data_IF_432597660004
#
_entry.id   IF_432597660004
#
_cell.length_a   1.000
_cell.length_b   1.000
_cell.length_c   1.000
_cell.angle_alpha   90.00
_cell.angle_beta   90.00
_cell.angle_gamma   90.00
#
_symmetry.space_group_name_H-M   'P 1'
#
loop_
_entity.id
_entity.type
_entity.pdbx_description
1 polymer ?
#
# COMPACT_ATOMS: atom_id res chain seq x y z
N UNK A 1 -39.74 -27.14 -0.64
CA UNK A 1 -39.45 -26.33 -1.41
C UNK A 1 -38.42 -26.04 -1.77
N UNK A 2 -38.12 -27.17 -2.93
CA UNK A 2 -36.20 -27.45 -4.13
C UNK A 2 -36.00 -26.15 -4.74
N UNK A 3 -35.35 -24.85 -4.48
CA UNK A 3 -34.70 -24.08 -5.41
C UNK A 3 -33.99 -25.01 -6.62
N UNK A 4 -34.65 -24.08 -7.81
CA UNK A 4 -34.15 -24.84 -9.30
C UNK A 4 -32.76 -24.15 -9.49
N UNK A 5 -32.44 -25.05 -10.44
CA UNK A 5 -30.94 -24.58 -10.71
C UNK A 5 -30.71 -23.18 -11.25
N UNK A 6 -31.78 -22.40 -11.93
CA UNK A 6 -32.02 -21.48 -12.75
C UNK A 6 -31.75 -20.41 -11.80
N UNK A 7 -32.33 -20.61 -10.54
CA UNK A 7 -32.50 -19.62 -9.25
C UNK A 7 -31.19 -19.87 -8.57
N UNK A 8 -30.82 -21.00 -8.47
CA UNK A 8 -29.43 -21.05 -7.82
C UNK A 8 -28.17 -19.82 -8.63
N UNK A 9 -28.10 -20.41 -9.96
CA UNK A 9 -27.27 -19.46 -10.57
C UNK A 9 -27.62 -18.36 -10.85
N UNK A 10 -28.47 -17.70 -10.79
CA UNK A 10 -28.96 -16.15 -10.43
C UNK A 10 -28.57 -15.18 -8.77
N UNK A 11 -28.57 -16.13 -7.96
CA UNK A 11 -28.40 -16.35 -6.62
C UNK A 11 -26.43 -16.03 -6.75
N UNK A 12 -25.66 -16.93 -7.25
CA UNK A 12 -24.22 -17.14 -7.50
C UNK A 12 -24.20 -16.38 -7.76
N UNK A 13 -24.64 -15.57 -9.42
CA UNK A 13 -24.21 -13.96 -9.86
C UNK A 13 -24.42 -13.27 -9.06
N UNK A 14 -25.24 -12.91 -8.55
CA UNK A 14 -25.66 -11.90 -7.29
C UNK A 14 -24.83 -11.59 -6.40
N UNK A 15 -24.51 -12.33 -5.98
CA UNK A 15 -23.30 -12.50 -4.90
C UNK A 15 -21.86 -12.22 -5.46
N UNK A 16 -21.44 -12.91 -6.51
CA UNK A 16 -20.25 -12.36 -6.79
C UNK A 16 -20.22 -11.13 -7.22
N UNK A 17 -21.36 -10.51 -8.12
CA UNK A 17 -21.44 -8.80 -8.10
C UNK A 17 -21.19 -8.09 -6.92
N UNK A 18 -21.87 -8.62 -5.99
CA UNK A 18 -21.77 -7.97 -4.71
C UNK A 18 -20.36 -8.09 -4.20
N UNK A 19 -19.58 -9.29 -4.41
CA UNK A 19 -18.14 -9.22 -3.70
C UNK A 19 -17.40 -8.67 -4.72
N UNK A 20 -17.72 -8.52 -5.98
CA UNK A 20 -16.92 -7.89 -6.98
C UNK A 20 -17.14 -5.89 -6.66
N UNK A 21 -17.93 -5.51 -6.48
CA UNK A 21 -18.33 -4.09 -5.46
C UNK A 21 -17.43 -3.86 -4.58
N UNK A 22 -17.64 -4.46 -3.86
CA UNK A 22 -17.00 -4.50 -2.08
C UNK A 22 -15.21 -4.67 -2.31
N UNK A 23 -14.70 -5.57 -3.08
CA UNK A 23 -13.21 -5.45 -3.17
C UNK A 23 -12.57 -4.14 -3.72
N UNK A 24 -13.68 -3.15 -4.73
CA UNK A 24 -13.42 -2.24 -5.41
C UNK A 24 -13.27 -1.14 -4.37
N UNK A 25 -14.33 -1.04 -3.71
CA UNK A 25 -14.24 -0.43 -2.56
C UNK A 25 -12.80 -0.20 -1.79
N UNK A 26 -12.98 -1.01 -1.01
CA UNK A 26 -11.64 -1.48 -0.03
C UNK A 26 -10.41 -1.01 -0.68
N UNK A 27 -10.20 -1.17 -2.04
CA UNK A 27 -8.79 -0.91 -2.96
C UNK A 27 -8.25 0.58 -3.09
N UNK A 28 -9.80 1.33 -3.07
CA UNK A 28 -9.65 2.81 -3.42
C UNK A 28 -9.40 3.29 -2.07
N UNK A 29 -9.74 2.69 -0.93
CA UNK A 29 -9.66 3.12 0.58
C UNK A 29 -8.22 2.94 1.10
N UNK A 30 -7.74 1.64 0.62
CA UNK A 30 -6.14 1.71 0.60
C UNK A 30 -5.29 2.65 0.32
N UNK A 31 -6.00 2.86 -0.86
CA UNK A 31 -4.54 3.92 -1.77
C UNK A 31 -4.73 5.42 -1.08
N UNK A 32 -6.26 5.94 -0.35
CA UNK A 32 -6.55 7.39 0.09
C UNK A 32 -5.76 7.24 1.70
N UNK A 33 -5.78 5.60 2.31
CA UNK A 33 -4.84 5.47 3.94
C UNK A 33 -3.78 5.96 3.30
N UNK A 34 -3.17 5.15 2.70
CA UNK A 34 -1.47 5.48 1.97
C UNK A 34 -1.15 6.41 1.64
N UNK A 35 -1.88 7.04 1.08
CA UNK A 35 -1.33 9.03 0.77
C UNK A 35 -1.21 9.77 1.92
N UNK A 36 -2.67 9.81 2.95
CA UNK A 36 -2.78 10.43 4.51
C UNK A 36 -1.47 10.14 4.89
N UNK A 37 -0.94 8.60 5.10
CA UNK A 37 0.02 8.28 5.94
C UNK A 37 1.57 8.38 5.57
N UNK A 38 1.40 8.40 3.74
CA UNK A 38 2.67 9.46 2.78
C UNK A 38 2.84 10.45 3.46
N UNK A 39 1.30 11.66 3.54
CA UNK A 39 1.73 13.37 3.64
C UNK A 39 1.61 13.59 5.23
N UNK A 40 2.00 12.63 6.26
CA UNK A 40 2.12 12.54 7.46
C UNK A 40 3.24 12.87 7.87
N UNK A 41 3.90 12.53 7.49
CA UNK A 41 5.67 12.49 7.08
C UNK A 41 6.86 12.18 6.04
N UNK A 42 6.77 11.46 5.49
CA UNK A 42 7.45 10.68 4.51
C UNK A 42 7.23 11.74 3.19
N UNK A 43 6.63 12.29 2.97
CA UNK A 43 6.63 13.16 1.84
C UNK A 43 8.16 14.38 2.26
N UNK A 44 8.62 15.07 3.40
CA UNK A 44 8.86 16.11 3.56
C UNK A 44 10.44 15.54 3.22
N UNK A 45 10.85 14.24 3.19
CA UNK A 45 12.16 13.27 2.50
C UNK A 45 12.14 13.11 1.18
N UNK A 46 11.21 12.37 0.63
CA UNK A 46 10.69 11.63 -0.58
C UNK A 46 10.13 12.52 -1.55
N UNK A 47 9.93 14.05 -1.20
CA UNK A 47 9.34 14.88 -2.19
C UNK A 47 7.81 14.66 -2.31
N UNK A 48 6.92 15.73 -3.11
CA UNK A 48 5.93 15.10 -3.15
C UNK A 48 5.32 13.86 -4.10
N UNK A 49 4.32 13.31 -3.70
CA UNK A 49 3.84 11.92 -4.03
C UNK A 49 5.15 10.70 -4.11
N UNK A 50 6.31 11.33 -3.38
CA UNK A 50 7.37 10.33 -3.52
C UNK A 50 8.18 10.48 -4.70
N UNK A 51 8.28 11.70 -5.24
CA UNK A 51 8.91 11.83 -6.56
C UNK A 51 10.53 11.99 -6.58
N UNK A 52 11.08 12.34 -4.98
CA UNK A 52 12.07 12.11 -4.65
C UNK A 52 12.48 13.73 -4.72
N UNK A 53 13.53 14.13 -4.17
CA UNK A 53 13.76 15.31 -3.95
C UNK A 53 15.72 15.52 -3.63
N UNK A 54 16.43 16.25 -4.26
CA UNK A 54 17.77 16.27 -3.96
C UNK A 54 18.45 15.15 -3.49
N UNK A 55 19.02 14.50 -2.81
CA UNK A 55 19.56 13.24 -2.62
C UNK A 55 18.85 12.36 -1.98
N UNK A 56 17.15 12.72 -1.44
CA UNK A 56 16.67 12.07 -0.96
C UNK A 56 15.82 10.96 -2.56
N UNK A 57 16.13 9.75 -2.83
CA UNK A 57 15.36 8.48 -3.71
C UNK A 57 13.79 8.79 -4.02
N UNK A 58 13.33 8.74 -5.78
CA UNK A 58 11.77 8.37 -6.14
C UNK A 58 11.77 7.48 -5.49
N UNK A 59 10.72 7.36 -4.64
CA UNK A 59 10.16 6.04 -4.21
C UNK A 59 8.29 5.44 -4.99
N UNK A 60 8.03 6.65 -5.89
CA UNK A 60 6.70 6.38 -6.28
C UNK A 60 7.29 5.37 -7.94
N UNK A 61 6.33 4.64 -7.88
CA UNK A 61 6.45 3.63 -9.19
C UNK A 61 6.87 2.29 -8.75
N UNK A 62 7.12 2.24 -7.56
CA UNK A 62 7.95 0.81 -7.29
C UNK A 62 7.18 -0.08 -7.03
N UNK A 63 7.94 -1.57 -7.79
CA UNK A 63 6.83 -2.22 -7.27
C UNK A 63 6.30 -2.98 -5.48
N UNK A 64 5.47 -3.04 -5.06
CA UNK A 64 4.47 -3.47 -3.91
C UNK A 64 5.63 -4.11 -3.30
N UNK A 65 5.96 -5.14 -3.64
CA UNK A 65 6.95 -6.01 -3.06
C UNK A 65 8.24 -5.35 -2.28
N UNK A 66 8.74 -4.89 -3.31
CA UNK A 66 9.81 -3.90 -3.26
C UNK A 66 9.82 -2.88 -1.94
N UNK A 67 8.88 -2.08 -2.22
CA UNK A 67 8.59 -1.12 -0.82
C UNK A 67 8.27 -1.65 0.60
N UNK A 68 7.49 -2.86 0.51
CA UNK A 68 7.16 -3.71 1.73
C UNK A 68 8.58 -4.34 2.01
N UNK A 69 9.46 -4.95 1.68
CA UNK A 69 10.67 -5.83 1.58
C UNK A 69 11.59 -4.82 2.38
N UNK A 70 12.00 -3.08 1.81
CA UNK A 70 12.34 -2.35 2.25
C UNK A 70 12.14 -1.59 3.49
N UNK A 71 10.79 -1.43 3.51
CA UNK A 71 10.40 -0.82 4.94
C UNK A 71 10.57 -1.78 6.02
N UNK A 72 10.29 -3.42 5.60
CA UNK A 72 10.49 -4.50 6.80
C UNK A 72 11.66 -4.47 7.09
N UNK A 73 12.69 -4.01 6.36
CA UNK A 73 14.34 -4.52 6.44
C UNK A 73 15.13 -3.50 7.36
N UNK A 74 14.22 -1.92 7.23
CA UNK A 74 14.78 -0.88 7.66
C UNK A 74 14.17 -0.94 9.38
N UNK A 75 12.76 -1.25 9.53
CA UNK A 75 12.35 -1.73 10.80
C UNK A 75 11.98 -2.45 11.30
N UNK A 76 12.80 -3.75 10.93
CA UNK A 76 14.08 -4.54 11.57
C UNK A 76 15.52 -3.73 12.19
N UNK A 77 16.33 -2.65 11.69
CA UNK A 77 17.12 -2.41 11.77
C UNK A 77 18.45 -2.43 10.99
N UNK A 78 18.08 -3.68 9.91
CA UNK A 78 19.03 -3.88 9.04
C UNK A 78 19.31 -2.76 8.41
N UNK A 79 20.75 -2.12 8.21
CA UNK A 79 21.83 -1.48 7.32
C UNK A 79 21.71 -1.77 5.95
N UNK A 80 21.48 -1.71 5.02
CA UNK A 80 21.17 -2.02 3.32
C UNK A 80 21.32 -0.58 2.91
N UNK A 81 22.35 0.26 2.87
CA UNK A 81 22.72 1.58 2.27
C UNK A 81 22.96 2.70 3.43
N UNK A 82 24.33 3.44 2.92
CA UNK A 82 24.74 4.22 4.00
C UNK A 82 23.77 5.43 4.22
N UNK A 83 22.85 5.57 4.10
CA UNK A 83 21.91 6.51 4.85
C UNK A 83 20.43 5.66 5.31
N UNK A 84 20.50 4.72 5.59
CA UNK A 84 19.70 3.69 6.72
C UNK A 84 19.31 3.71 7.90
N UNK A 85 20.06 4.52 8.31
CA UNK A 85 19.45 5.14 9.68
C UNK A 85 18.15 6.04 9.90
N UNK A 86 18.53 6.83 8.40
CA UNK A 86 17.10 7.58 8.57
C UNK A 86 15.73 7.12 8.39
N UNK A 87 15.76 5.80 7.62
CA UNK A 87 14.61 5.14 7.18
C UNK A 87 14.41 4.36 8.30
N UNK A 88 15.42 3.54 8.89
CA UNK A 88 15.15 2.52 9.84
C UNK A 88 14.85 3.63 11.07
N UNK A 89 15.03 4.37 11.76
CA UNK A 89 13.92 5.41 12.68
C UNK A 89 12.46 5.70 12.12
N UNK A 90 11.95 5.82 11.29
CA UNK A 90 10.86 6.40 10.19
C UNK A 90 10.40 5.08 10.35
N UNK A 91 10.98 3.72 9.47
CA UNK A 91 10.19 2.81 9.51
C UNK A 91 9.87 2.14 10.97
N UNK A 92 10.28 2.00 12.05
CA UNK A 92 10.30 1.18 13.43
C UNK A 92 9.38 2.45 13.58
N UNK A 93 8.30 2.80 13.45
CA UNK A 93 6.97 3.29 14.09
C UNK A 93 5.77 2.74 12.86
N UNK A 94 6.02 2.00 11.73
CA UNK A 94 5.17 1.38 11.39
C UNK A 94 4.76 0.41 11.54
N UNK A 95 3.27 0.09 11.46
CA UNK A 95 2.43 -1.28 11.88
C UNK A 95 3.12 -1.73 10.66
N UNK A 96 2.13 -3.05 10.00
CA UNK A 96 2.10 -3.64 9.34
C UNK A 96 1.31 -3.25 8.14
N UNK A 97 -0.15 -3.25 8.67
CA UNK A 97 -1.02 -2.25 8.08
C UNK A 97 -0.27 -1.06 7.30
N UNK A 98 -0.04 -0.02 7.81
CA UNK A 98 0.65 0.85 7.25
C UNK A 98 1.90 0.97 6.54
N UNK A 99 2.58 -0.26 6.48
CA UNK A 99 3.65 -0.68 5.76
C UNK A 99 2.55 -1.05 4.24
N UNK A 100 1.50 -1.87 4.19
CA UNK A 100 1.16 -2.48 3.00
C UNK A 100 0.61 -1.16 2.57
N UNK A 101 -0.35 -0.37 3.09
CA UNK A 101 -1.40 0.78 1.97
C UNK A 101 -0.07 2.03 1.80
N UNK A 102 0.65 2.02 2.55
CA UNK A 102 2.20 2.80 1.92
C UNK A 102 2.45 2.19 0.45
N UNK A 103 2.82 0.96 0.90
CA UNK A 103 3.31 0.16 -0.72
C UNK A 103 2.32 0.43 -2.08
N UNK A 104 0.82 0.07 -1.35
CA UNK A 104 -0.18 0.54 -2.78
C UNK A 104 -0.32 1.63 -2.78
N UNK A 105 -0.54 2.82 -2.06
CA UNK A 105 -0.46 4.31 -2.59
C UNK A 105 0.88 4.28 -3.53
N UNK A 106 1.86 4.37 -3.06
CA UNK A 106 3.52 4.62 -3.88
C UNK A 106 3.62 3.85 -4.92
N UNK A 107 2.80 2.36 -5.07
CA UNK A 107 2.55 1.41 -6.12
C UNK A 107 2.19 2.23 -7.33
N UNK A 108 0.91 2.88 -7.08
CA UNK A 108 -0.07 3.42 -8.11
C UNK A 108 0.55 4.74 -8.55
N UNK A 109 1.74 5.54 -8.20
CA UNK A 109 2.05 6.61 -8.64
C UNK A 109 3.14 6.53 -9.78
N UNK A 110 3.15 7.15 -11.49
CA UNK A 110 3.71 6.85 -12.32
C UNK A 110 4.20 8.03 -12.41
#
# INVERSE_FOLDING_TARGET
MLLNGEKLLKIFQLVCAFCLFFASISFSNDIDEGNERFHKNCHNCHGKAGMGVASYPKVAGLEPEYIIDRLNRYRSGEKIGSNSGLMISMARKLTDREIDILAAYLSNIN
#
